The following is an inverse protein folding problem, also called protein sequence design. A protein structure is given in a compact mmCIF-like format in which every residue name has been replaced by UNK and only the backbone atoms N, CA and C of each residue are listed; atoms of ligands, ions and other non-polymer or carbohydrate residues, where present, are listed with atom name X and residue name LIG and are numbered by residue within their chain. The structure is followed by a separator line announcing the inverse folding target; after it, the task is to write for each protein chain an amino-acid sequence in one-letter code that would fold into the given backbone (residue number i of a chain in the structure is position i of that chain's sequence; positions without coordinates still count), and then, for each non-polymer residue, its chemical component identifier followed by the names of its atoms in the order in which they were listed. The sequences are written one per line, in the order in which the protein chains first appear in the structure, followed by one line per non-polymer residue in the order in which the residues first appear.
data_IF_401264818076
#
_entry.id   IF_401264818076
#
_cell.length_a   1.000
_cell.length_b   1.000
_cell.length_c   1.000
_cell.angle_alpha   90.00
_cell.angle_beta   90.00
_cell.angle_gamma   90.00
#
_symmetry.space_group_name_H-M   'P 1'
#
loop_
_entity.id
_entity.type
_entity.pdbx_description
1 polymer ?
#
# COMPACT_ATOMS: atom_id res chain seq x y z
N UNK A 1 -45.04 -12.91 -78.71
CA UNK A 1 -43.91 -12.83 -78.41
C UNK A 1 -43.84 -11.56 -77.38
N UNK A 2 -43.90 -11.40 -76.20
CA UNK A 2 -43.96 -10.51 -75.45
C UNK A 2 -42.49 -10.47 -74.75
N UNK A 3 -41.42 -9.38 -75.16
CA UNK A 3 -40.08 -9.11 -74.46
C UNK A 3 -39.93 -8.35 -73.31
N UNK A 4 -39.44 -9.12 -72.42
CA UNK A 4 -39.33 -8.52 -71.29
C UNK A 4 -39.10 -6.75 -71.27
N UNK A 5 -39.96 -6.18 -70.12
CA UNK A 5 -39.54 -5.04 -69.32
C UNK A 5 -38.08 -5.27 -68.52
N UNK A 6 -37.12 -4.73 -69.40
CA UNK A 6 -35.77 -4.62 -68.31
C UNK A 6 -36.44 -2.90 -67.06
N UNK A 7 -35.84 -3.61 -66.03
CA UNK A 7 -36.24 -2.79 -65.03
C UNK A 7 -34.71 -2.16 -64.75
N UNK A 8 -35.42 -0.79 -64.53
CA UNK A 8 -34.23 0.11 -64.82
C UNK A 8 -33.77 0.30 -63.57
N UNK A 9 -33.79 0.11 -62.42
CA UNK A 9 -33.68 0.47 -60.79
C UNK A 9 -32.61 -0.31 -60.14
N UNK A 10 -32.23 -0.53 -60.68
CA UNK A 10 -30.31 -1.15 -60.51
C UNK A 10 -29.48 -0.70 -61.23
N UNK A 11 -29.21 0.47 -60.87
CA UNK A 11 -27.95 1.03 -60.95
C UNK A 11 -26.82 0.37 -59.76
N UNK A 12 -26.18 -0.65 -60.61
CA UNK A 12 -25.21 -1.06 -60.51
C UNK A 12 -24.26 -0.26 -60.69
N UNK A 13 -22.97 0.00 -59.37
CA UNK A 13 -21.85 1.31 -59.95
C UNK A 13 -21.21 0.34 -60.77
N UNK A 14 -21.10 1.27 -62.52
CA UNK A 14 -20.86 0.76 -63.34
C UNK A 14 -19.12 0.20 -63.45
N UNK A 15 -18.81 0.59 -62.76
CA UNK A 15 -17.22 0.27 -61.94
C UNK A 15 -16.93 -1.07 -61.49
N UNK A 16 -18.30 -1.94 -61.11
CA UNK A 16 -18.26 -2.87 -59.57
C UNK A 16 -17.50 -3.87 -61.08
N UNK A 17 -16.60 -4.48 -60.88
CA UNK A 17 -16.45 -5.67 -60.97
C UNK A 17 -15.05 -5.73 -62.52
N UNK A 18 -14.81 -4.26 -62.63
CA UNK A 18 -13.27 -3.86 -63.10
C UNK A 18 -12.24 -4.13 -62.52
N UNK A 19 -11.22 -4.61 -62.80
CA UNK A 19 -10.36 -5.27 -62.38
C UNK A 19 -9.08 -3.57 -62.29
N UNK A 20 -8.83 -2.54 -61.25
CA UNK A 20 -8.34 -1.57 -61.45
C UNK A 20 -7.11 -1.98 -60.51
N UNK A 21 -6.17 -1.48 -61.18
CA UNK A 21 -4.72 -1.36 -60.92
C UNK A 21 -4.35 -0.64 -59.60
N UNK A 22 -4.45 -0.69 -58.63
CA UNK A 22 -4.15 0.23 -57.22
C UNK A 22 -2.66 0.53 -56.76
N UNK A 23 -2.41 1.64 -56.55
CA UNK A 23 -1.19 1.61 -56.86
C UNK A 23 -0.87 1.30 -54.85
N UNK A 24 0.06 1.27 -54.83
CA UNK A 24 0.73 1.05 -53.08
C UNK A 24 0.29 1.88 -52.48
N UNK A 25 0.11 2.92 -52.55
CA UNK A 25 -0.04 4.54 -51.75
C UNK A 25 -1.64 4.21 -51.65
N UNK A 26 -2.55 3.46 -52.38
CA UNK A 26 -4.15 3.14 -52.00
C UNK A 26 -4.64 2.11 -51.32
N UNK A 27 -3.56 1.06 -51.52
CA UNK A 27 -3.65 0.16 -50.15
C UNK A 27 -3.69 0.49 -48.72
N UNK A 28 -4.37 -0.24 -48.24
CA UNK A 28 -4.71 -0.22 -46.82
C UNK A 28 -3.44 -0.64 -45.77
N UNK A 29 -2.91 0.06 -45.09
CA UNK A 29 -1.80 -0.18 -44.65
C UNK A 29 -1.12 -1.70 -43.65
N UNK A 30 -0.68 -2.06 -44.05
CA UNK A 30 0.31 -3.12 -43.30
C UNK A 30 -0.21 -3.73 -41.69
N UNK A 31 -1.32 -4.88 -41.58
CA UNK A 31 -1.44 -5.12 -40.43
C UNK A 31 0.25 -5.60 -39.45
N UNK A 32 0.53 -5.08 -38.41
CA UNK A 32 1.71 -4.93 -37.10
C UNK A 32 0.83 -6.23 -36.71
N UNK A 33 2.04 -7.43 -36.69
CA UNK A 33 1.91 -8.53 -36.30
C UNK A 33 3.62 -8.99 -35.48
N UNK A 34 3.06 -9.63 -34.18
CA UNK A 34 4.47 -10.28 -33.72
C UNK A 34 4.92 -10.98 -35.05
N UNK A 35 6.40 -11.60 -34.73
CA UNK A 35 6.83 -12.19 -35.37
C UNK A 35 6.92 -13.58 -35.14
N UNK A 36 6.54 -14.60 -36.14
CA UNK A 36 5.67 -15.94 -35.85
C UNK A 36 6.35 -16.87 -34.55
N UNK A 37 7.86 -16.35 -34.39
CA UNK A 37 8.81 -17.02 -33.50
C UNK A 37 7.66 -16.72 -32.17
N UNK A 38 7.73 -15.25 -32.18
CA UNK A 38 6.93 -15.42 -30.47
C UNK A 38 5.91 -15.37 -30.37
N UNK A 39 4.66 -15.70 -31.50
CA UNK A 39 3.67 -16.20 -30.96
C UNK A 39 3.67 -17.83 -31.07
N UNK A 40 4.65 -18.31 -31.29
CA UNK A 40 5.12 -19.68 -31.20
C UNK A 40 5.34 -20.06 -29.64
N UNK A 41 6.24 -18.98 -28.89
CA UNK A 41 6.31 -19.32 -27.69
C UNK A 41 5.69 -18.85 -26.99
N UNK A 42 4.55 -18.16 -27.21
CA UNK A 42 3.36 -17.60 -26.57
C UNK A 42 2.27 -19.21 -26.03
N UNK A 43 3.05 -19.69 -25.17
CA UNK A 43 2.01 -20.69 -24.49
C UNK A 43 0.84 -19.96 -24.00
N UNK A 44 -0.52 -20.39 -24.64
CA UNK A 44 -1.65 -19.77 -24.28
C UNK A 44 -1.63 -20.45 -22.76
N UNK A 45 -1.21 -22.16 -22.87
CA UNK A 45 -1.02 -22.41 -21.14
C UNK A 45 -0.10 -21.65 -20.41
N UNK A 46 0.85 -20.45 -20.26
CA UNK A 46 1.42 -20.16 -19.65
C UNK A 46 0.03 -18.78 -19.32
N UNK A 47 -0.81 -19.63 -18.17
CA UNK A 47 -1.91 -18.67 -17.76
C UNK A 47 -0.67 -18.39 -16.75
N UNK A 48 -1.41 -16.55 -16.90
CA UNK A 48 -0.76 -15.86 -15.74
C UNK A 48 -0.99 -16.61 -14.09
N UNK A 49 0.64 -16.64 -13.62
CA UNK A 49 0.03 -17.92 -12.20
C UNK A 49 -1.14 -16.63 -11.56
N UNK A 50 -2.24 -17.38 -11.05
CA UNK A 50 -2.94 -17.01 -10.01
C UNK A 50 -2.04 -16.24 -8.80
N UNK A 51 -2.08 -15.21 -8.93
CA UNK A 51 -1.52 -14.56 -7.90
C UNK A 51 -2.42 -14.73 -6.18
N UNK A 52 -1.51 -15.16 -5.32
CA UNK A 52 -2.00 -15.43 -4.02
C UNK A 52 -1.58 -14.19 -3.36
N UNK A 53 -3.36 -14.42 -2.64
CA UNK A 53 -3.02 -12.84 -2.02
C UNK A 53 -2.94 -12.88 -0.26
N UNK A 54 -2.70 -14.19 -0.04
CA UNK A 54 -1.87 -14.49 1.15
C UNK A 54 -1.49 -13.48 2.27
N UNK A 55 -0.37 -13.15 2.00
CA UNK A 55 0.25 -12.30 2.53
C UNK A 55 -0.53 -10.81 2.57
N UNK A 56 -0.95 -10.31 1.85
CA UNK A 56 -2.06 -9.05 1.66
C UNK A 56 -3.02 -9.14 2.76
N UNK A 57 -3.28 -9.91 3.03
CA UNK A 57 -4.94 -10.18 3.40
C UNK A 57 -4.02 -10.20 5.41
N UNK A 58 -2.89 -10.91 5.29
CA UNK A 58 -1.80 -11.21 6.72
C UNK A 58 -1.27 -9.66 7.34
N UNK A 59 -0.95 -9.14 6.18
CA UNK A 59 -0.20 -7.72 6.43
C UNK A 59 -1.27 -6.74 6.90
N UNK A 60 -2.47 -6.85 6.43
CA UNK A 60 -3.57 -5.99 6.67
C UNK A 60 -4.25 -6.17 7.80
N UNK A 61 -4.60 -7.46 8.11
CA UNK A 61 -4.94 -8.19 9.66
C UNK A 61 -4.05 -7.24 10.40
N UNK A 62 -2.60 -7.60 10.32
CA UNK A 62 -1.65 -6.85 11.40
C UNK A 62 -1.80 -5.47 11.84
N UNK A 63 -1.52 -4.74 10.41
CA UNK A 63 -1.57 -3.45 10.05
C UNK A 63 -2.98 -3.09 11.26
N UNK A 64 -3.79 -3.61 10.89
CA UNK A 64 -5.22 -3.04 11.61
C UNK A 64 -5.25 -3.35 13.52
N UNK A 65 -4.84 -4.35 13.67
CA UNK A 65 -4.25 -4.69 14.84
C UNK A 65 -3.49 -3.31 15.54
N UNK A 66 -2.42 -2.84 15.04
CA UNK A 66 -1.20 -2.07 15.24
C UNK A 66 -2.08 -0.43 15.44
N UNK A 67 -2.84 -0.55 14.63
CA UNK A 67 -3.41 0.74 13.80
C UNK A 67 -4.61 0.63 15.49
N UNK A 68 -5.13 -0.05 16.09
CA UNK A 68 -6.09 0.10 16.86
C UNK A 68 -5.15 -0.36 18.24
N UNK A 69 -4.60 -1.02 18.78
CA UNK A 69 -3.52 -0.67 20.03
C UNK A 69 -2.71 0.41 19.66
N UNK A 70 -2.49 1.45 18.98
CA UNK A 70 -1.83 2.66 18.98
C UNK A 70 -3.32 3.47 19.03
N UNK A 71 -4.10 3.28 18.25
CA UNK A 71 -5.93 4.08 18.61
C UNK A 71 -5.53 3.98 20.14
N UNK A 72 -6.16 2.56 21.08
CA UNK A 72 -6.53 2.50 22.26
C UNK A 72 -5.51 3.11 23.03
N UNK A 73 -3.86 3.52 22.75
CA UNK A 73 -3.37 3.64 23.86
C UNK A 73 -3.64 5.27 23.93
N UNK A 74 -3.43 6.31 22.21
CA UNK A 74 -3.60 7.22 22.30
C UNK A 74 -5.08 7.52 23.42
N UNK A 75 -6.07 7.01 23.03
CA UNK A 75 -7.47 7.38 23.25
C UNK A 75 -7.64 7.00 25.32
N UNK A 76 -6.36 6.30 25.60
CA UNK A 76 -6.23 6.24 27.22
C UNK A 76 -5.70 7.35 27.82
N UNK A 77 -4.78 7.83 26.61
CA UNK A 77 -3.71 9.27 27.32
C UNK A 77 -4.76 10.12 26.70
N UNK A 78 -5.90 10.55 25.74
CA UNK A 78 -6.98 11.81 25.93
C UNK A 78 -7.70 11.50 27.47
N UNK A 79 -8.64 10.34 27.57
CA UNK A 79 -9.32 10.39 28.55
C UNK A 79 -8.86 10.92 29.90
N UNK A 80 -7.47 10.40 30.17
CA UNK A 80 -6.59 10.94 31.55
C UNK A 80 -6.52 12.50 31.40
N UNK A 81 -5.65 12.30 30.51
CA UNK A 81 -6.16 14.41 30.09
C UNK A 81 -7.14 14.78 30.34
N UNK A 82 -8.52 14.48 29.84
CA UNK A 82 -9.62 15.20 30.24
C UNK A 82 -9.82 14.42 31.53
N UNK A 83 -9.82 13.96 32.19
CA UNK A 83 -10.56 13.74 33.14
C UNK A 83 -9.79 14.68 34.62
N UNK A 84 -8.27 14.41 34.36
CA UNK A 84 -7.49 15.71 34.81
C UNK A 84 -7.70 16.73 34.74
N UNK A 85 -8.44 17.48 33.68
CA UNK A 85 -9.09 18.70 33.45
C UNK A 85 -10.33 18.79 33.95
N UNK A 86 -10.94 17.92 33.41
CA UNK A 86 -12.22 18.04 34.43
C UNK A 86 -12.29 17.93 35.77
N UNK A 87 -11.55 17.37 36.79
CA UNK A 87 -11.16 17.51 37.73
C UNK A 87 -10.80 18.83 38.65
N UNK A 88 -9.73 19.39 37.27
CA UNK A 88 -9.73 20.73 37.41
C UNK A 88 -10.65 21.58 37.55
N UNK A 89 -11.47 21.84 36.45
CA UNK A 89 -12.53 22.59 36.39
C UNK A 89 -13.62 22.55 37.50
N UNK A 90 -13.94 21.00 37.94
CA UNK A 90 -15.38 21.12 39.07
C UNK A 90 -14.48 21.27 40.73
N UNK A 91 -12.99 21.59 40.71
CA UNK A 91 -12.25 21.60 41.93
C UNK A 91 -12.16 23.30 41.94
N UNK A 92 -12.22 24.42 40.89
CA UNK A 92 -12.61 25.08 40.67
C UNK A 92 -13.66 25.55 41.43
N UNK A 93 -13.78 26.10 43.09
CA UNK A 93 -14.66 27.42 42.96
C UNK A 93 -14.76 28.71 42.57
N UNK A 94 -15.53 29.20 41.74
CA UNK A 94 -15.62 30.27 41.45
C UNK A 94 -15.04 31.64 42.76
N UNK A 95 -13.48 31.59 42.35
CA UNK A 95 -13.32 32.64 43.55
C UNK A 95 -12.48 33.89 42.47
N UNK A 96 -12.94 35.02 42.35
CA UNK A 96 -12.25 36.22 41.38
C UNK A 96 -11.19 36.47 41.64
N UNK A 97 -10.47 36.83 40.78
CA UNK A 97 -8.81 38.14 40.61
C UNK A 97 -7.73 38.15 40.69
N UNK A 98 -6.74 38.00 39.64
CA UNK A 98 -5.87 38.32 39.92
C UNK A 98 -4.69 37.78 38.66
N UNK A 99 -3.46 38.45 37.71
CA UNK A 99 -2.59 37.98 37.07
C UNK A 99 -1.87 37.80 37.99
N UNK A 100 -0.71 36.75 37.93
CA UNK A 100 0.14 36.40 38.56
C UNK A 100 1.17 36.98 37.53
N UNK A 101 2.03 38.24 38.20
CA UNK A 101 3.19 39.12 37.41
C UNK A 101 4.36 37.51 37.60
N UNK A 102 4.93 37.06 36.35
CA UNK A 102 6.24 36.97 36.53
C UNK A 102 7.61 37.17 36.39
N UNK A 103 7.76 37.28 37.68
CA UNK A 103 9.21 37.54 37.62
C UNK A 103 10.12 37.92 35.99
N UNK A 104 10.02 38.65 34.95
CA UNK A 104 11.09 38.83 33.76
C UNK A 104 12.15 38.42 34.32
N UNK A 105 12.95 37.43 34.65
CA UNK A 105 14.36 36.83 34.51
C UNK A 105 14.78 36.67 33.07
N UNK A 106 15.78 37.35 32.67
CA UNK A 106 16.46 37.37 31.78
C UNK A 106 16.82 35.87 31.17
N UNK A 107 16.84 35.51 30.39
CA UNK A 107 17.18 34.07 30.04
C UNK A 107 18.72 34.28 30.01
N UNK A 108 19.73 33.72 30.80
CA UNK A 108 20.61 33.60 30.92
C UNK A 108 21.15 32.26 29.93
N UNK A 109 21.79 32.71 28.73
CA UNK A 109 22.02 31.86 27.41
C UNK A 109 22.94 30.90 28.12
N UNK A 110 22.99 29.88 28.75
CA UNK A 110 23.32 28.76 28.73
C UNK A 110 23.87 28.06 27.86
N UNK A 111 25.12 27.87 26.83
CA UNK A 111 25.12 27.30 25.60
C UNK A 111 25.17 26.18 25.86
N UNK A 112 23.62 25.53 25.21
CA UNK A 112 23.83 24.08 25.33
C UNK A 112 24.90 23.09 24.55
N UNK A 113 24.94 22.02 24.74
CA UNK A 113 26.03 21.34 24.24
C UNK A 113 25.70 21.12 23.19
N UNK A 114 25.99 21.45 21.61
CA UNK A 114 25.96 20.37 20.74
C UNK A 114 25.71 18.94 20.88
N UNK A 115 25.21 18.26 20.09
CA UNK A 115 24.56 17.19 20.16
C UNK A 115 25.89 16.92 19.00
N UNK A 116 26.68 16.10 19.65
CA UNK A 116 28.06 15.06 18.82
C UNK A 116 27.41 13.67 18.46
N UNK A 117 27.53 13.57 17.22
CA UNK A 117 26.92 12.14 16.98
C UNK A 117 27.47 10.93 17.70
N UNK A 118 27.43 10.53 18.71
CA UNK A 118 27.86 9.28 19.55
C UNK A 118 27.38 8.02 18.40
N UNK A 119 29.08 7.58 17.98
CA UNK A 119 28.67 6.47 16.96
C UNK A 119 28.17 5.07 16.96
N UNK A 120 27.53 4.25 16.74
CA UNK A 120 26.79 3.36 16.90
C UNK A 120 27.49 1.90 17.03
N UNK A 121 27.55 2.01 18.25
CA UNK A 121 28.58 0.51 18.59
C UNK A 121 27.76 -0.51 18.31
N UNK A 122 27.35 -1.25 17.13
CA UNK A 122 27.20 -2.42 16.92
C UNK A 122 26.96 -3.41 18.02
N UNK A 123 26.31 -3.37 19.17
CA UNK A 123 26.23 -4.48 19.96
C UNK A 123 26.16 -5.86 19.47
N UNK A 124 26.68 -7.10 19.34
CA UNK A 124 26.86 -7.81 18.79
C UNK A 124 25.70 -8.55 17.89
N UNK A 125 25.51 -8.94 16.59
CA UNK A 125 24.17 -9.60 16.44
C UNK A 125 24.89 -10.88 16.57
N UNK A 126 25.28 -11.31 17.65
CA UNK A 126 25.19 -13.06 18.15
C UNK A 126 24.42 -13.95 19.18
N UNK A 127 23.11 -13.35 18.93
CA UNK A 127 22.13 -14.49 19.62
C UNK A 127 21.08 -14.93 18.93
N UNK A 128 21.04 -14.72 17.62
CA UNK A 128 19.77 -14.89 16.57
C UNK A 128 20.30 -16.13 15.66
N UNK A 129 21.15 -16.97 16.28
CA UNK A 129 21.07 -17.92 15.51
C UNK A 129 19.89 -19.38 16.06
N UNK A 130 19.26 -19.18 17.09
CA UNK A 130 18.52 -20.20 17.37
C UNK A 130 17.30 -20.45 16.47
N UNK A 131 17.10 -21.58 16.00
CA UNK A 131 16.85 -22.29 15.13
C UNK A 131 15.17 -22.42 15.83
N UNK A 132 13.78 -22.32 15.77
CA UNK A 132 12.66 -22.56 15.95
C UNK A 132 12.82 -23.34 16.54
N UNK A 133 13.07 -24.91 16.21
CA UNK A 133 12.70 -26.24 17.21
C UNK A 133 13.53 -26.00 18.29
N UNK A 134 14.49 -25.31 18.40
CA UNK A 134 15.39 -25.20 19.79
C UNK A 134 14.95 -24.23 20.89
N UNK A 135 13.85 -23.27 20.39
CA UNK A 135 13.50 -22.62 21.28
C UNK A 135 11.88 -23.24 21.86
N UNK A 136 10.75 -23.67 21.17
CA UNK A 136 10.44 -24.37 21.01
C UNK A 136 10.64 -25.28 22.55
N UNK A 137 11.76 -26.41 22.22
CA UNK A 137 12.43 -27.59 22.95
C UNK A 137 12.77 -26.65 24.79
N UNK A 138 13.50 -25.79 24.59
CA UNK A 138 13.72 -24.62 25.41
C UNK A 138 12.64 -24.03 26.42
N UNK A 139 11.37 -23.61 25.62
CA UNK A 139 10.14 -23.26 26.36
C UNK A 139 9.65 -24.72 27.35
N UNK A 140 9.47 -25.91 26.79
CA UNK A 140 9.13 -27.13 27.14
C UNK A 140 9.70 -27.79 28.31
N UNK A 141 11.25 -27.47 28.42
CA UNK A 141 11.86 -27.66 29.42
C UNK A 141 11.54 -26.63 30.63
N UNK A 142 11.28 -25.44 30.52
CA UNK A 142 11.41 -24.57 31.52
C UNK A 142 9.97 -24.57 31.88
N UNK A 143 8.82 -25.13 31.20
CA UNK A 143 7.30 -25.15 31.63
C UNK A 143 7.35 -27.35 32.55
N UNK A 144 8.30 -27.58 32.38
CA UNK A 144 8.38 -28.78 33.05
C UNK A 144 9.36 -28.51 34.28
N UNK A 145 10.28 -27.69 34.72
CA UNK A 145 10.87 -27.37 35.74
C UNK A 145 9.89 -26.46 36.71
N UNK A 146 9.03 -25.84 36.11
CA UNK A 146 8.19 -25.31 36.84
C UNK A 146 6.69 -25.72 37.54
N UNK A 147 6.43 -27.04 37.22
CA UNK A 147 6.01 -27.61 37.72
C UNK A 147 6.18 -28.93 38.77
N UNK A 148 7.67 -28.97 39.24
CA UNK A 148 7.99 -29.30 40.31
C UNK A 148 8.23 -28.62 41.79
#
# INVERSE_FOLDING_TARGET
MAYSRYDSDKQVPYMDGIPVKISEQYKPPKKITLPSAILNKLNPETVLPEYDFTLERSVMEKMSEWRQLRNSQRSARRERIEAERQARVASEPEEKLGPPERPLSPPTSKPYPILTPVPINRLDVNQSSRSVPDLVQQLETELRDKRE
#
